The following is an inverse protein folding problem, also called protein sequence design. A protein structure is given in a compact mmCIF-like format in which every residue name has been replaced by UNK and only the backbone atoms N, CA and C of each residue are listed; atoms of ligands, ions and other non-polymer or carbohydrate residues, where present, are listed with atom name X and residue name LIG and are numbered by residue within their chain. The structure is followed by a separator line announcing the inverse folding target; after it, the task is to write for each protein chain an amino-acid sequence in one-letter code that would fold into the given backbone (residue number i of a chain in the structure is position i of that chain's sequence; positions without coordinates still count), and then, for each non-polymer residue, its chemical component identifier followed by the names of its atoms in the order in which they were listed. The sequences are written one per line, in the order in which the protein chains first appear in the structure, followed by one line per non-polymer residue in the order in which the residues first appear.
data_IF_057242282615
#
_entry.id   IF_057242282615
#
_cell.length_a   1.000
_cell.length_b   1.000
_cell.length_c   1.000
_cell.angle_alpha   90.00
_cell.angle_beta   90.00
_cell.angle_gamma   90.00
#
_symmetry.space_group_name_H-M   'P 1'
#
loop_
_entity.id
_entity.type
_entity.pdbx_description
1 polymer ?
#
# COMPACT_ATOMS: atom_id res chain seq x y z
N UNK A 1 -60.31 28.09 -50.87
CA UNK A 1 -60.49 27.43 -52.20
C UNK A 1 -58.76 27.34 -52.73
N UNK A 2 -58.37 26.34 -53.11
CA UNK A 2 -57.24 26.21 -53.88
C UNK A 2 -55.98 27.17 -54.28
N UNK A 3 -54.70 26.58 -54.24
CA UNK A 3 -54.20 24.98 -54.42
C UNK A 3 -52.50 25.11 -54.53
N UNK A 4 -51.98 24.64 -53.75
CA UNK A 4 -49.89 25.18 -53.93
C UNK A 4 -49.79 24.02 -53.56
N UNK A 5 -49.13 23.01 -53.96
CA UNK A 5 -48.48 22.10 -53.98
C UNK A 5 -47.10 21.74 -53.51
N UNK A 6 -46.38 20.95 -52.85
CA UNK A 6 -45.31 20.03 -52.64
C UNK A 6 -43.93 20.93 -53.13
N UNK A 7 -43.30 20.94 -51.90
CA UNK A 7 -41.72 20.44 -51.93
C UNK A 7 -41.35 19.76 -50.43
N UNK A 8 -40.55 18.70 -50.57
CA UNK A 8 -39.96 18.32 -49.52
C UNK A 8 -38.59 19.01 -49.36
N UNK A 9 -38.49 19.62 -48.00
CA UNK A 9 -37.26 20.11 -47.66
C UNK A 9 -36.13 19.46 -47.08
N UNK A 10 -35.08 18.53 -48.00
CA UNK A 10 -33.75 17.77 -47.84
C UNK A 10 -33.09 19.14 -47.42
N UNK A 11 -32.35 19.11 -46.37
CA UNK A 11 -31.38 20.27 -45.67
C UNK A 11 -30.86 19.34 -44.53
N UNK A 12 -29.71 18.59 -44.51
CA UNK A 12 -28.11 18.85 -44.44
C UNK A 12 -27.83 17.75 -43.42
N UNK A 13 -27.05 17.24 -43.79
CA UNK A 13 -25.41 17.60 -44.38
C UNK A 13 -24.64 16.91 -42.86
N UNK A 14 -23.76 15.29 -43.61
CA UNK A 14 -22.85 14.87 -42.50
C UNK A 14 -22.10 15.65 -41.81
N UNK A 15 -21.93 15.27 -40.42
CA UNK A 15 -20.99 14.94 -39.51
C UNK A 15 -20.68 14.01 -38.70
N UNK A 16 -19.47 13.34 -39.10
CA UNK A 16 -19.32 11.89 -38.16
C UNK A 16 -18.20 12.46 -36.96
N UNK A 17 -19.04 11.82 -36.04
CA UNK A 17 -17.97 11.94 -34.76
C UNK A 17 -16.94 10.71 -34.67
N UNK A 18 -16.21 11.36 -35.42
CA UNK A 18 -15.06 10.09 -35.24
C UNK A 18 -14.66 10.34 -33.66
N UNK A 19 -14.73 9.28 -32.64
CA UNK A 19 -14.06 9.57 -31.72
C UNK A 19 -12.62 9.64 -31.81
N UNK A 20 -12.26 10.34 -31.20
CA UNK A 20 -10.40 11.55 -31.56
C UNK A 20 -9.76 9.73 -30.81
N UNK A 21 -8.89 9.37 -31.05
CA UNK A 21 -7.58 8.79 -30.68
C UNK A 21 -6.70 9.65 -29.96
N UNK A 22 -7.12 10.36 -28.55
CA UNK A 22 -6.33 11.09 -28.32
C UNK A 22 -5.30 10.27 -27.35
N UNK A 23 -3.93 10.34 -27.38
CA UNK A 23 -2.83 9.85 -26.35
C UNK A 23 -2.89 8.14 -26.76
N UNK A 24 -2.24 7.56 -27.52
CA UNK A 24 -1.42 6.54 -27.83
C UNK A 24 0.11 6.76 -27.04
N UNK A 25 -0.35 6.91 -25.45
CA UNK A 25 1.15 6.76 -24.62
C UNK A 25 1.69 5.28 -25.82
N UNK A 26 3.40 5.58 -25.59
CA UNK A 26 3.97 4.83 -26.77
C UNK A 26 4.14 3.29 -25.74
N UNK A 27 3.20 1.96 -25.85
CA UNK A 27 3.74 1.66 -24.62
C UNK A 27 4.88 0.93 -25.00
N UNK A 28 5.84 1.43 -24.13
CA UNK A 28 7.23 0.69 -24.04
C UNK A 28 8.09 0.13 -23.02
N UNK A 29 9.32 -0.51 -22.80
CA UNK A 29 9.63 -0.24 -21.83
C UNK A 29 10.69 0.75 -21.59
N UNK A 30 10.80 1.21 -20.06
CA UNK A 30 11.26 2.96 -19.82
C UNK A 30 12.74 2.24 -19.50
N UNK A 31 13.97 2.44 -19.45
CA UNK A 31 15.01 2.63 -19.01
C UNK A 31 14.69 3.15 -18.17
N UNK A 32 15.80 3.32 -17.01
CA UNK A 32 16.14 4.58 -15.94
C UNK A 32 15.70 5.96 -16.39
N UNK A 33 16.98 6.44 -17.30
CA UNK A 33 16.74 7.54 -18.01
C UNK A 33 15.43 7.90 -18.96
N UNK A 34 14.82 6.73 -19.50
CA UNK A 34 13.08 6.92 -19.92
C UNK A 34 12.12 6.99 -18.62
N UNK A 35 12.61 6.46 -17.50
CA UNK A 35 11.51 6.40 -16.28
C UNK A 35 11.56 8.01 -15.89
N UNK A 36 12.72 7.91 -15.34
CA UNK A 36 12.77 9.55 -15.10
C UNK A 36 12.49 10.57 -16.07
N UNK A 37 12.76 10.85 -16.98
CA UNK A 37 12.02 11.49 -18.10
C UNK A 37 10.41 11.07 -17.82
N UNK A 38 9.69 10.30 -18.13
CA UNK A 38 8.34 10.37 -17.76
C UNK A 38 8.08 10.53 -16.89
N UNK A 39 8.30 10.46 -15.50
CA UNK A 39 7.93 10.96 -14.43
C UNK A 39 8.02 12.76 -14.32
N UNK A 40 9.26 12.98 -14.72
CA UNK A 40 9.29 14.86 -14.49
C UNK A 40 8.53 15.09 -15.91
N UNK A 41 8.18 14.36 -17.39
CA UNK A 41 6.98 15.04 -18.08
C UNK A 41 5.49 14.95 -17.45
N UNK A 42 5.94 13.74 -16.68
CA UNK A 42 4.00 14.11 -15.89
C UNK A 42 4.16 15.29 -15.04
N UNK A 43 4.96 15.57 -14.33
CA UNK A 43 4.94 16.82 -13.43
C UNK A 43 4.82 18.02 -14.07
N UNK A 44 5.71 17.96 -15.19
CA UNK A 44 5.44 19.34 -16.18
C UNK A 44 4.45 19.44 -16.62
N UNK A 45 3.29 18.57 -16.82
CA UNK A 45 1.90 18.75 -17.62
C UNK A 45 0.82 18.85 -16.39
N UNK A 46 0.96 18.36 -14.80
CA UNK A 46 0.17 18.73 -14.20
C UNK A 46 0.96 19.19 -12.78
N UNK A 47 1.83 20.70 -12.87
CA UNK A 47 3.01 21.03 -11.80
C UNK A 47 1.85 21.24 -10.51
N UNK A 48 0.58 21.24 -10.47
CA UNK A 48 -0.17 22.43 -9.28
C UNK A 48 -0.67 20.96 -8.75
N UNK A 49 -0.18 19.73 -8.98
CA UNK A 49 -0.91 18.49 -8.56
C UNK A 49 -0.38 17.39 -8.45
N UNK A 50 0.73 17.76 -8.68
CA UNK A 50 2.40 16.94 -8.75
C UNK A 50 3.06 17.11 -7.97
N UNK A 51 4.48 16.23 -7.02
CA UNK A 51 5.43 16.94 -6.73
C UNK A 51 6.16 15.21 -7.12
N UNK A 52 7.57 15.49 -7.76
CA UNK A 52 8.51 14.02 -7.64
C UNK A 52 9.38 14.37 -6.35
N UNK A 53 9.80 13.72 -5.82
CA UNK A 53 11.02 13.38 -5.06
C UNK A 53 11.49 12.33 -4.66
N UNK A 54 12.64 11.65 -4.02
CA UNK A 54 13.67 10.75 -4.13
C UNK A 54 13.67 10.42 -2.48
N UNK A 55 13.28 9.12 -2.62
CA UNK A 55 13.49 8.73 -0.91
C UNK A 55 15.34 7.71 -0.90
N UNK A 56 15.62 8.46 -1.67
CA UNK A 56 17.50 7.65 -1.33
C UNK A 56 18.09 6.80 -2.69
N UNK A 57 18.83 6.81 -2.78
CA UNK A 57 19.59 5.70 -3.53
C UNK A 57 19.88 4.41 -3.93
N UNK A 58 19.71 3.86 -4.89
CA UNK A 58 20.17 2.39 -4.88
C UNK A 58 21.47 2.06 -4.91
N UNK A 59 22.02 1.00 -5.03
CA UNK A 59 23.50 0.69 -4.72
C UNK A 59 24.60 1.35 -6.06
N UNK A 60 23.83 1.52 -7.40
CA UNK A 60 24.55 1.67 -8.27
C UNK A 60 24.85 3.66 -8.61
N UNK A 61 23.69 4.14 -7.65
CA UNK A 61 23.40 5.33 -7.39
C UNK A 61 22.23 6.11 -8.39
N UNK A 62 21.66 5.07 -8.64
CA UNK A 62 20.08 5.22 -9.16
C UNK A 62 18.98 5.98 -8.02
N UNK A 63 18.22 7.09 -8.36
CA UNK A 63 17.59 7.60 -7.37
C UNK A 63 16.29 6.73 -7.77
N UNK A 64 15.62 6.71 -6.27
CA UNK A 64 14.68 5.81 -6.33
C UNK A 64 13.22 7.09 -5.79
N UNK A 65 13.02 7.35 -7.42
CA UNK A 65 11.74 8.24 -7.39
C UNK A 65 10.54 8.40 -7.33
N UNK A 66 9.96 8.83 -6.71
CA UNK A 66 8.34 8.95 -6.29
C UNK A 66 7.65 10.03 -6.88
N UNK A 67 6.46 9.81 -7.18
CA UNK A 67 5.79 10.77 -8.13
C UNK A 67 4.48 11.31 -7.51
N UNK A 68 4.19 12.16 -6.07
CA UNK A 68 3.32 12.46 -5.36
C UNK A 68 2.54 13.12 -6.52
N UNK A 69 0.61 12.89 -5.88
CA UNK A 69 -0.49 13.35 -6.58
C UNK A 69 -1.15 13.95 -5.45
N UNK A 70 -1.59 14.93 -5.18
CA UNK A 70 -2.89 15.51 -4.38
C UNK A 70 -2.88 17.53 -4.77
N UNK A 71 -4.00 17.67 -4.67
CA UNK A 71 -3.96 19.13 -4.77
C UNK A 71 -3.60 19.78 -4.03
N UNK A 72 -2.32 19.10 -3.02
CA UNK A 72 -1.76 20.52 -2.27
C UNK A 72 -0.11 19.68 -2.16
N UNK A 73 0.73 19.58 -3.04
CA UNK A 73 1.83 18.47 -3.57
C UNK A 73 2.52 18.99 -2.38
N UNK A 74 3.37 18.22 -1.51
CA UNK A 74 4.25 18.17 -0.50
C UNK A 74 3.91 18.61 1.01
N UNK A 75 2.43 18.81 1.25
CA UNK A 75 2.03 18.93 2.72
C UNK A 75 1.22 17.84 2.88
N UNK A 76 0.89 17.61 3.93
CA UNK A 76 -0.58 16.56 4.74
C UNK A 76 -1.24 17.33 4.68
N UNK A 77 -2.19 17.23 4.70
CA UNK A 77 -3.88 17.81 4.98
C UNK A 77 -4.57 16.66 6.33
N UNK A 78 -4.95 17.58 6.89
CA UNK A 78 -5.14 17.04 8.33
C UNK A 78 -6.87 16.12 7.87
N UNK A 79 -6.99 14.71 8.45
CA UNK A 79 -7.80 13.68 8.08
C UNK A 79 -7.66 13.40 6.13
N UNK A 80 -6.09 13.78 5.86
CA UNK A 80 -6.30 13.42 3.89
C UNK A 80 -5.96 12.24 4.42
N UNK A 81 -6.27 10.65 4.00
CA UNK A 81 -5.14 9.57 3.76
C UNK A 81 -3.85 9.56 2.78
N UNK A 82 -3.04 9.29 3.08
CA UNK A 82 -1.71 9.19 2.51
C UNK A 82 -1.77 7.64 1.84
N UNK A 83 -1.81 7.30 0.52
CA UNK A 83 -1.52 6.46 -0.13
C UNK A 83 -0.24 5.84 -0.95
N UNK A 84 0.17 4.12 -1.09
CA UNK A 84 1.60 4.35 -2.15
C UNK A 84 1.26 3.33 -2.95
N UNK A 85 1.45 3.44 -3.97
CA UNK A 85 2.11 1.76 -4.91
C UNK A 85 3.72 2.04 -5.05
N UNK A 86 3.79 0.89 -4.92
CA UNK A 86 5.66 0.37 -5.50
C UNK A 86 5.54 -0.56 -6.08
N UNK A 87 6.54 -0.42 -7.10
CA UNK A 87 6.52 -1.16 -8.53
C UNK A 87 8.01 -1.90 -8.49
N UNK A 88 8.06 -3.48 -9.04
CA UNK A 88 9.52 -3.15 -9.24
C UNK A 88 10.49 -3.32 -8.41
N UNK A 89 10.16 -3.91 -7.14
CA UNK A 89 11.21 -4.66 -6.31
C UNK A 89 11.75 -5.39 -6.70
N UNK A 90 11.63 -6.99 -7.37
CA UNK A 90 12.71 -7.83 -7.98
C UNK A 90 12.83 -6.52 -9.41
N UNK A 91 13.58 -6.55 -9.77
CA UNK A 91 14.05 -5.78 -10.93
C UNK A 91 13.42 -6.41 -12.14
N UNK A 92 13.68 -7.89 -12.43
CA UNK A 92 13.20 -8.45 -13.27
C UNK A 92 11.34 -8.88 -13.69
N UNK A 93 10.56 -8.12 -12.47
CA UNK A 93 9.33 -8.11 -12.44
C UNK A 93 8.78 -7.05 -13.06
N UNK A 94 8.64 -6.36 -14.16
CA UNK A 94 8.78 -5.29 -15.09
C UNK A 94 6.58 -4.85 -15.27
N UNK A 95 5.99 -5.38 -15.28
CA UNK A 95 4.89 -4.85 -15.37
C UNK A 95 4.44 -3.57 -14.52
N UNK A 96 4.44 -4.44 -13.28
CA UNK A 96 4.62 -2.90 -12.06
C UNK A 96 5.14 -2.27 -11.76
N UNK A 97 6.13 -1.58 -12.85
CA UNK A 97 6.98 -0.74 -12.87
C UNK A 97 6.14 0.51 -14.04
N UNK A 98 6.12 -0.18 -15.51
CA UNK A 98 5.71 0.36 -16.67
C UNK A 98 3.75 0.29 -16.00
N UNK A 99 2.48 0.08 -15.44
CA UNK A 99 1.39 0.51 -15.06
C UNK A 99 1.65 1.82 -14.74
N UNK A 100 2.96 1.46 -13.26
CA UNK A 100 2.95 2.78 -12.86
C UNK A 100 3.17 4.16 -13.48
N UNK A 101 3.87 3.78 -14.23
CA UNK A 101 4.27 4.77 -15.28
C UNK A 101 2.89 5.34 -15.88
N UNK A 102 2.28 4.34 -16.66
CA UNK A 102 1.18 4.56 -17.42
C UNK A 102 0.04 5.44 -16.30
N UNK A 103 -0.21 5.00 -14.75
CA UNK A 103 -1.18 5.47 -13.88
C UNK A 103 -1.20 6.74 -14.09
N UNK A 104 0.65 7.02 -13.41
CA UNK A 104 1.19 8.49 -13.53
C UNK A 104 0.04 9.41 -14.75
N UNK A 105 0.57 8.75 -15.92
CA UNK A 105 0.06 9.55 -17.09
C UNK A 105 -1.23 9.89 -16.66
N UNK A 106 -2.12 8.46 -16.82
CA UNK A 106 -3.47 8.74 -16.56
C UNK A 106 -3.73 9.38 -15.71
N UNK A 107 -3.72 9.62 -14.33
CA UNK A 107 -3.93 10.22 -13.37
C UNK A 107 -3.96 11.77 -13.92
N UNK A 108 -2.63 12.47 -14.54
CA UNK A 108 -2.76 13.62 -15.20
C UNK A 108 -3.71 13.95 -16.03
N UNK A 109 -3.75 12.55 -16.63
CA UNK A 109 -4.80 13.11 -17.99
C UNK A 109 -5.91 13.64 -17.93
N UNK A 110 -6.34 12.77 -16.75
CA UNK A 110 -7.99 12.31 -16.68
C UNK A 110 -8.34 13.47 -15.63
N UNK A 111 -7.60 13.92 -14.47
CA UNK A 111 -7.44 15.07 -13.81
C UNK A 111 -7.35 16.63 -14.68
N UNK A 112 -6.80 16.80 -15.84
CA UNK A 112 -6.85 17.66 -17.12
C UNK A 112 -8.02 17.97 -17.70
N UNK A 113 -8.88 16.31 -17.70
CA UNK A 113 -9.85 16.61 -18.32
C UNK A 113 -11.14 16.56 -17.80
N UNK A 114 -11.18 17.06 -16.60
CA UNK A 114 -12.26 17.06 -15.75
C UNK A 114 -13.15 15.84 -14.89
N UNK A 115 -12.09 14.84 -15.38
CA UNK A 115 -12.80 13.32 -15.09
C UNK A 115 -13.10 13.62 -13.64
N UNK A 116 -14.10 13.68 -12.92
CA UNK A 116 -14.85 13.87 -11.71
C UNK A 116 -14.33 12.62 -10.67
N UNK A 117 -14.33 11.76 -11.33
CA UNK A 117 -13.97 10.30 -10.35
C UNK A 117 -12.08 10.40 -10.08
N UNK A 118 -11.58 10.85 -11.10
CA UNK A 118 -9.68 10.66 -10.61
C UNK A 118 -9.76 12.21 -9.91
N UNK A 119 -10.19 13.76 -10.21
CA UNK A 119 -10.55 14.95 -9.80
C UNK A 119 -10.76 14.93 -8.12
N UNK A 120 -11.94 13.65 -7.96
CA UNK A 120 -12.15 13.40 -6.57
C UNK A 120 -11.03 12.59 -5.40
N UNK A 121 -10.16 11.31 -6.37
CA UNK A 121 -9.26 10.81 -5.60
C UNK A 121 -8.11 11.51 -5.86
N UNK A 122 -7.48 12.55 -6.25
CA UNK A 122 -6.51 13.46 -6.39
C UNK A 122 -6.86 14.50 -5.11
N UNK A 123 -7.92 14.79 -4.80
CA UNK A 123 -8.18 16.18 -3.92
C UNK A 123 -8.32 15.17 -2.51
N UNK A 124 -9.21 14.29 -2.45
CA UNK A 124 -9.29 13.61 -1.15
C UNK A 124 -7.93 12.65 -0.67
N UNK A 125 -7.30 12.32 -0.99
CA UNK A 125 -6.42 11.35 -1.61
C UNK A 125 -4.42 11.79 -0.94
N UNK A 126 -3.80 12.14 -0.53
CA UNK A 126 -2.00 11.68 -0.74
C UNK A 126 -1.44 10.73 -1.36
N UNK A 127 -1.55 10.88 -2.62
CA UNK A 127 -0.84 9.69 -3.35
C UNK A 127 0.37 9.43 -3.74
N UNK A 128 1.36 8.25 -3.41
CA UNK A 128 2.73 7.93 -3.97
C UNK A 128 3.09 6.88 -4.55
N UNK A 129 3.54 7.39 -5.54
CA UNK A 129 3.64 6.13 -6.60
C UNK A 129 5.52 6.06 -6.83
N UNK A 130 5.82 5.13 -6.40
CA UNK A 130 6.95 4.45 -6.67
C UNK A 130 7.69 3.12 -7.64
N UNK A 131 7.79 3.83 -8.77
CA UNK A 131 7.83 2.89 -10.01
C UNK A 131 8.34 1.63 -9.70
N UNK A 132 9.77 1.92 -9.09
CA UNK A 132 11.28 1.10 -9.48
C UNK A 132 11.76 1.29 -8.38
N UNK A 133 11.88 0.36 -6.89
CA UNK A 133 12.15 0.31 -6.10
C UNK A 133 13.78 -0.47 -6.31
N UNK A 134 13.93 -1.28 -7.05
CA UNK A 134 14.49 -2.23 -7.45
C UNK A 134 15.77 -1.61 -8.92
N UNK A 135 15.88 -0.25 -9.35
CA UNK A 135 16.18 0.27 -10.86
C UNK A 135 17.50 -0.32 -11.68
N UNK A 136 18.88 -1.24 -10.24
CA UNK A 136 19.78 -1.63 -10.84
C UNK A 136 19.32 -3.32 -10.85
N UNK A 137 18.40 -3.37 -10.64
CA UNK A 137 17.97 -4.89 -10.94
C UNK A 137 17.45 -4.80 -12.14
N UNK A 138 16.75 -3.69 -12.69
CA UNK A 138 15.66 -3.52 -13.45
C UNK A 138 17.27 -3.35 -14.79
N UNK A 139 17.55 -2.73 -14.63
CA UNK A 139 18.69 -2.27 -15.89
C UNK A 139 19.70 -3.71 -15.85
N UNK A 140 19.86 -5.02 -14.97
CA UNK A 140 20.39 -5.92 -15.42
C UNK A 140 19.79 -7.15 -16.52
N UNK A 141 17.82 -6.72 -16.07
CA UNK A 141 17.19 -7.47 -16.62
C UNK A 141 16.76 -7.40 -18.07
N UNK A 142 17.27 -5.60 -18.15
CA UNK A 142 16.59 -5.11 -19.48
C UNK A 142 17.63 -5.19 -20.37
N UNK A 143 18.66 -5.80 -20.10
CA UNK A 143 20.14 -5.83 -20.57
C UNK A 143 20.07 -7.24 -21.80
N UNK A 144 19.38 -7.80 -21.11
CA UNK A 144 18.75 -9.37 -21.49
C UNK A 144 18.15 -9.37 -22.33
N UNK A 145 16.97 -8.65 -22.47
CA UNK A 145 15.31 -8.17 -23.10
C UNK A 145 14.74 -9.33 -22.21
N UNK A 146 14.01 -8.92 -22.85
CA UNK A 146 12.07 -9.63 -22.55
C UNK A 146 12.70 -11.02 -23.21
N UNK A 147 12.46 -11.29 -23.94
CA UNK A 147 12.63 -12.52 -24.75
C UNK A 147 14.06 -13.88 -23.95
N UNK A 148 14.66 -13.65 -23.07
CA UNK A 148 16.37 -13.78 -22.61
C UNK A 148 15.80 -14.14 -21.17
N UNK A 149 15.16 -13.09 -20.42
CA UNK A 149 14.76 -12.69 -18.79
C UNK A 149 14.84 -14.15 -18.53
N UNK A 150 15.36 -14.87 -17.88
CA UNK A 150 15.20 -16.08 -17.32
C UNK A 150 14.30 -15.66 -16.14
N UNK A 151 14.12 -16.53 -14.88
CA UNK A 151 12.73 -16.14 -13.85
C UNK A 151 14.05 -15.48 -12.80
N UNK A 152 15.23 -15.87 -12.81
CA UNK A 152 16.15 -14.77 -11.87
C UNK A 152 16.99 -13.57 -12.20
N UNK A 153 17.38 -13.47 -13.24
CA UNK A 153 18.30 -12.44 -13.80
C UNK A 153 17.88 -11.25 -13.32
N UNK A 154 18.32 -10.10 -12.35
CA UNK A 154 18.21 -8.71 -12.42
C UNK A 154 17.15 -8.75 -11.25
N UNK A 155 16.49 -10.14 -10.95
CA UNK A 155 15.64 -10.02 -9.48
C UNK A 155 16.35 -9.74 -8.23
N UNK A 156 17.56 -9.46 -7.47
CA UNK A 156 17.85 -9.08 -6.54
C UNK A 156 18.64 -7.35 -6.94
N UNK A 157 18.91 -7.04 -5.95
CA UNK A 157 19.55 -6.07 -6.48
C UNK A 157 20.69 -5.97 -6.87
N UNK A 158 21.67 -4.92 -7.43
CA UNK A 158 23.52 -5.11 -7.54
C UNK A 158 23.97 -5.81 -6.87
N UNK A 159 23.88 -6.01 -5.41
CA UNK A 159 24.43 -7.06 -4.49
C UNK A 159 23.77 -8.28 -4.68
N UNK A 160 23.22 -8.61 -5.72
CA UNK A 160 22.16 -9.92 -5.82
C UNK A 160 21.15 -10.69 -4.50
N UNK A 161 21.43 -9.18 -3.74
CA UNK A 161 20.40 -9.56 -2.56
C UNK A 161 18.90 -9.25 -2.99
N UNK A 162 17.91 -10.17 -2.61
CA UNK A 162 16.18 -10.55 -2.37
C UNK A 162 15.68 -9.44 -1.72
N UNK A 163 15.17 -8.40 -2.01
CA UNK A 163 14.91 -7.19 -1.31
C UNK A 163 13.69 -7.64 -0.84
N UNK A 164 12.47 -8.44 -1.26
CA UNK A 164 11.20 -8.96 -0.34
C UNK A 164 11.87 -9.83 0.45
N UNK A 165 13.40 -10.17 0.98
CA UNK A 165 13.96 -10.81 2.09
C UNK A 165 14.41 -10.23 2.81
N UNK A 166 14.70 -9.05 2.52
CA UNK A 166 15.47 -8.20 3.50
C UNK A 166 15.33 -7.23 4.03
N UNK A 167 14.07 -7.01 5.01
CA UNK A 167 13.17 -5.92 5.82
C UNK A 167 13.80 -6.53 6.84
N UNK A 168 13.54 -6.12 8.32
CA UNK A 168 13.26 -6.99 9.45
C UNK A 168 12.38 -7.61 9.48
N UNK A 169 12.34 -8.83 10.05
CA UNK A 169 11.50 -10.13 10.50
C UNK A 169 10.70 -9.74 11.47
N UNK A 170 9.40 -9.39 11.60
CA UNK A 170 8.57 -8.75 12.28
C UNK A 170 7.60 -9.57 12.93
N UNK A 171 7.10 -10.96 11.70
CA UNK A 171 6.30 -11.96 12.35
C UNK A 171 6.56 -12.78 13.49
N UNK A 172 7.21 -12.82 13.56
CA UNK A 172 8.57 -13.44 14.56
C UNK A 172 8.07 -13.46 15.93
N UNK A 173 8.08 -11.80 16.03
CA UNK A 173 7.95 -11.15 17.59
C UNK A 173 6.42 -10.69 17.59
N UNK A 174 5.60 -10.83 16.54
CA UNK A 174 3.88 -10.54 16.17
C UNK A 174 3.50 -12.02 16.76
N UNK A 175 4.34 -13.11 16.73
CA UNK A 175 3.42 -14.41 16.82
C UNK A 175 3.93 -14.77 18.28
N UNK A 176 4.55 -14.20 18.76
CA UNK A 176 4.98 -14.25 20.32
C UNK A 176 3.89 -13.60 20.78
N UNK A 177 3.92 -12.64 20.45
CA UNK A 177 3.30 -11.19 21.18
C UNK A 177 1.94 -11.72 21.36
N UNK A 178 1.51 -11.84 20.49
CA UNK A 178 -0.54 -12.71 20.05
C UNK A 178 -0.44 -13.53 21.48
N UNK A 179 0.48 -14.71 21.91
CA UNK A 179 0.27 -15.42 22.58
C UNK A 179 0.50 -14.75 23.81
N UNK A 180 1.20 -13.56 24.58
CA UNK A 180 1.80 -13.00 25.66
C UNK A 180 1.23 -11.53 25.86
N UNK A 181 0.07 -11.74 25.31
CA UNK A 181 -0.58 -10.28 25.50
C UNK A 181 0.27 -9.45 25.11
N UNK A 182 0.95 -8.84 24.46
CA UNK A 182 2.12 -8.19 23.98
C UNK A 182 1.88 -6.80 23.15
N UNK A 183 2.80 -6.16 22.83
CA UNK A 183 2.44 -5.18 21.80
C UNK A 183 2.17 -5.53 20.68
N UNK A 184 0.94 -4.98 19.72
CA UNK A 184 -0.08 -5.60 18.45
C UNK A 184 0.42 -4.75 17.04
N UNK A 185 0.81 -3.61 17.37
CA UNK A 185 1.25 -2.94 16.07
C UNK A 185 2.14 -2.35 16.69
N UNK A 186 2.73 -1.19 15.44
CA UNK A 186 4.46 -0.25 15.73
C UNK A 186 5.69 -0.92 16.40
N UNK A 187 5.84 -2.51 16.17
CA UNK A 187 6.85 -3.07 16.45
C UNK A 187 8.10 -2.93 16.57
N UNK A 188 9.20 -2.74 17.31
CA UNK A 188 10.52 -2.29 17.22
C UNK A 188 11.38 -2.84 16.56
N UNK A 189 11.81 -1.68 15.49
CA UNK A 189 13.41 -2.37 14.79
C UNK A 189 14.71 -2.56 15.66
N UNK A 190 15.45 -3.24 15.18
CA UNK A 190 16.35 -3.96 16.09
C UNK A 190 17.48 -2.73 16.09
N UNK A 191 18.10 -2.46 17.23
CA UNK A 191 19.21 -0.89 16.95
C UNK A 191 19.60 -0.96 16.09
N UNK A 192 20.57 -1.90 15.30
CA UNK A 192 21.71 -1.82 14.11
C UNK A 192 21.06 -1.95 12.93
N UNK A 193 19.54 -1.96 12.99
CA UNK A 193 18.75 -2.48 11.30
C UNK A 193 19.29 -1.71 10.14
N UNK A 194 19.82 -0.70 10.76
CA UNK A 194 20.32 0.37 9.50
C UNK A 194 21.28 -0.24 8.42
N UNK A 195 22.06 -0.76 9.84
CA UNK A 195 23.53 -1.61 8.92
C UNK A 195 23.09 -2.94 8.42
N UNK A 196 22.03 -3.31 9.09
CA UNK A 196 21.29 -4.76 8.37
C UNK A 196 20.50 -5.00 6.88
N UNK A 197 20.35 -3.91 6.37
CA UNK A 197 19.63 -3.56 5.40
C UNK A 197 20.20 -3.39 3.78
N UNK A 198 19.84 -3.47 2.72
CA UNK A 198 20.73 -3.04 1.63
C UNK A 198 19.97 -1.19 1.41
N UNK A 199 20.78 -0.49 1.06
CA UNK A 199 20.51 0.90 0.23
C UNK A 199 18.87 1.05 0.04
N UNK A 200 18.10 0.63 -0.93
CA UNK A 200 16.92 0.36 -1.68
C UNK A 200 15.84 -0.29 0.07
N UNK A 201 16.21 -0.54 0.62
CA UNK A 201 14.76 -1.35 1.75
C UNK A 201 15.26 -0.27 2.94
N UNK A 202 16.82 0.08 2.93
CA UNK A 202 17.03 1.50 3.85
C UNK A 202 15.98 2.55 3.61
N UNK A 203 15.88 3.05 2.07
CA UNK A 203 15.37 4.34 1.51
C UNK A 203 13.48 4.21 2.21
N UNK A 204 12.89 2.98 1.47
CA UNK A 204 11.84 2.82 1.59
C UNK A 204 11.43 2.40 3.46
N UNK A 205 12.03 1.99 3.80
CA UNK A 205 11.37 2.09 5.38
C UNK A 205 11.84 3.40 6.19
N UNK A 206 12.95 4.48 5.62
CA UNK A 206 12.78 5.54 6.21
C UNK A 206 11.37 6.53 5.66
N UNK A 207 11.41 6.23 3.89
CA UNK A 207 9.87 6.45 3.97
C UNK A 207 8.57 6.16 4.46
N UNK A 208 8.70 5.58 4.53
CA UNK A 208 7.75 4.41 5.58
C UNK A 208 7.55 5.43 7.10
N UNK A 209 8.29 5.91 7.31
CA UNK A 209 8.55 6.71 8.99
C UNK A 209 8.44 8.16 8.80
N UNK A 210 8.21 8.57 7.33
CA UNK A 210 8.13 10.19 7.24
C UNK A 210 6.91 10.11 6.60
N UNK A 211 5.98 9.13 6.25
CA UNK A 211 4.61 9.44 6.09
C UNK A 211 3.73 8.41 7.20
N UNK A 212 2.12 9.05 7.28
CA UNK A 212 1.37 7.61 7.79
C UNK A 212 0.58 7.03 6.61
N UNK A 213 1.36 6.54 5.93
CA UNK A 213 0.21 6.02 4.96
C UNK A 213 -0.34 4.52 5.77
N UNK A 214 -1.57 4.88 4.94
CA UNK A 214 -2.96 3.67 5.30
C UNK A 214 -3.07 2.36 4.81
N UNK A 215 -2.95 2.86 2.87
CA UNK A 215 -3.09 1.23 2.21
C UNK A 215 -2.06 1.51 1.25
N UNK A 216 -1.54 0.90 1.00
CA UNK A 216 -0.44 0.19 0.13
C UNK A 216 -0.54 -1.13 -1.19
N UNK A 217 0.08 -0.96 -2.11
CA UNK A 217 0.06 -2.31 -2.58
C UNK A 217 1.26 -2.12 -3.12
N UNK A 218 2.16 -3.54 -3.32
CA UNK A 218 3.12 -3.64 -4.17
C UNK A 218 3.37 -4.69 -5.16
N UNK A 219 4.00 -4.30 -6.36
CA UNK A 219 3.60 -5.01 -7.54
C UNK A 219 4.66 -5.85 -8.06
N UNK A 220 4.11 -7.24 -8.58
CA UNK A 220 5.07 -8.44 -8.86
C UNK A 220 5.20 -9.12 -10.05
N UNK A 221 5.45 -9.99 -10.15
CA UNK A 221 5.35 -10.83 -11.67
C UNK A 221 5.77 -12.06 -11.43
N UNK A 222 5.03 -13.33 -11.99
CA UNK A 222 5.52 -14.59 -12.01
C UNK A 222 3.93 -15.20 -11.65
N UNK A 223 2.91 -14.53 -10.93
CA UNK A 223 1.90 -15.32 -11.16
C UNK A 223 0.53 -13.90 -11.06
N UNK A 224 -0.56 -15.10 -11.17
CA UNK A 224 -1.72 -13.51 -11.43
C UNK A 224 -2.67 -13.91 -10.20
N UNK A 225 -2.28 -13.27 -9.10
CA UNK A 225 -3.14 -13.04 -7.79
C UNK A 225 -3.24 -11.83 -7.15
N UNK A 226 -4.05 -11.46 -6.03
CA UNK A 226 -3.76 -10.65 -5.22
C UNK A 226 -3.72 -11.61 -3.71
N UNK A 227 -2.36 -11.38 -3.33
CA UNK A 227 -1.49 -12.10 -2.38
C UNK A 227 -1.42 -10.81 -0.92
N UNK A 228 -2.24 -11.62 0.22
CA UNK A 228 -2.56 -10.60 1.31
C UNK A 228 -2.26 -11.53 2.51
N UNK A 229 -1.53 -10.30 3.66
CA UNK A 229 -0.68 -10.66 5.06
C UNK A 229 -1.18 -11.90 5.98
N UNK A 230 -0.66 -12.98 6.52
CA UNK A 230 0.65 -13.34 6.67
C UNK A 230 1.19 -14.01 5.72
N UNK A 231 2.06 -13.59 4.91
CA UNK A 231 3.19 -13.61 4.22
C UNK A 231 4.10 -15.28 4.99
N UNK A 232 4.53 -14.76 6.48
CA UNK A 232 4.91 -15.91 6.94
C UNK A 232 4.53 -17.05 8.07
N UNK A 233 4.76 -18.02 7.48
CA UNK A 233 3.59 -19.31 8.12
C UNK A 233 4.23 -19.02 9.78
N UNK A 234 3.25 -19.32 10.26
CA UNK A 234 3.03 -19.38 12.21
C UNK A 234 4.33 -20.93 12.20
N UNK A 235 3.81 -21.91 11.48
CA UNK A 235 4.23 -23.45 11.61
C UNK A 235 5.99 -23.82 10.87
N UNK A 236 6.72 -23.89 11.41
CA UNK A 236 7.92 -24.28 10.90
C UNK A 236 8.03 -24.53 9.49
N UNK A 237 9.02 -24.05 8.48
CA UNK A 237 8.58 -24.96 7.29
C UNK A 237 8.92 -25.89 7.43
N UNK A 238 7.96 -26.96 7.43
CA UNK A 238 7.86 -28.36 6.18
C UNK A 238 7.64 -28.35 5.19
N UNK A 239 8.94 -29.22 4.37
CA UNK A 239 8.84 -29.26 3.00
C UNK A 239 6.82 -30.17 2.43
N UNK A 240 6.65 -28.81 1.50
CA UNK A 240 5.21 -29.35 0.73
C UNK A 240 4.02 -29.16 1.96
N UNK A 241 4.36 -28.40 3.31
CA UNK A 241 2.87 -28.47 3.78
C UNK A 241 2.96 -26.77 3.89
N UNK A 242 2.15 -26.19 3.18
CA UNK A 242 1.76 -25.17 3.63
C UNK A 242 0.74 -24.66 4.68
N UNK A 243 0.48 -23.34 4.93
CA UNK A 243 -0.67 -23.29 5.84
C UNK A 243 -0.80 -21.54 6.35
N UNK A 244 -1.96 -21.78 6.02
CA UNK A 244 -2.71 -19.89 6.23
C UNK A 244 -2.21 -19.11 7.79
N UNK A 245 -1.81 -18.01 7.22
CA UNK A 245 -1.84 -17.40 8.20
C UNK A 245 -2.47 -16.04 8.52
N UNK A 246 -3.29 -15.77 9.53
CA UNK A 246 -4.67 -14.99 9.40
C UNK A 246 -3.88 -13.80 10.42
N UNK A 247 -4.07 -12.24 9.42
CA UNK A 247 -3.57 -11.27 10.28
C UNK A 247 -5.33 -11.10 11.65
N UNK A 248 -5.11 -10.12 12.87
CA UNK A 248 -6.16 -9.66 13.10
C UNK A 248 -7.16 -9.35 12.17
N UNK A 249 -7.32 -8.90 10.99
CA UNK A 249 -7.59 -7.62 10.15
C UNK A 249 -7.82 -8.70 9.02
N UNK A 250 -7.59 -10.07 8.91
CA UNK A 250 -7.69 -11.02 7.90
C UNK A 250 -9.27 -10.83 7.21
N UNK A 251 -10.19 -10.21 7.56
CA UNK A 251 -11.33 -9.87 6.46
C UNK A 251 -11.61 -8.74 5.83
N UNK A 252 -10.69 -7.91 6.19
CA UNK A 252 -10.39 -6.69 5.40
C UNK A 252 -9.40 -6.59 4.44
N UNK A 253 -8.14 -7.54 4.77
CA UNK A 253 -7.25 -7.93 3.73
C UNK A 253 -7.95 -8.55 2.62
N UNK A 254 -8.97 -9.70 2.38
CA UNK A 254 -9.29 -10.29 1.95
C UNK A 254 -10.21 -9.17 1.25
N UNK A 255 -10.99 -8.27 1.62
CA UNK A 255 -11.87 -7.17 0.80
C UNK A 255 -11.24 -6.54 -0.19
N UNK A 256 -9.79 -6.22 0.30
CA UNK A 256 -9.02 -5.20 -0.10
C UNK A 256 -8.46 -5.99 -1.34
N UNK A 257 -8.18 -7.51 -1.62
CA UNK A 257 -7.51 -7.94 -2.42
C UNK A 257 -8.17 -8.74 -3.52
N UNK A 258 -9.97 -8.97 -2.83
CA UNK A 258 -10.43 -9.24 -4.03
C UNK A 258 -11.23 -8.16 -4.38
N UNK A 259 -11.14 -6.52 -4.03
CA UNK A 259 -11.55 -5.23 -4.61
C UNK A 259 -10.44 -4.97 -5.82
N UNK A 260 -9.29 -5.29 -5.94
CA UNK A 260 -8.06 -5.55 -7.09
C UNK A 260 -8.69 -6.65 -8.21
N UNK A 261 -8.84 -7.69 -7.42
CA UNK A 261 -8.74 -9.08 -8.28
C UNK A 261 -10.36 -8.83 -9.67
N UNK A 262 -11.28 -8.72 -8.44
CA UNK A 262 -12.22 -8.61 -9.57
C UNK A 262 -12.46 -7.55 -10.39
N UNK A 263 -11.80 -6.19 -10.02
CA UNK A 263 -11.70 -5.30 -11.37
C UNK A 263 -10.70 -5.38 -11.99
N UNK A 264 -9.64 -6.39 -11.49
CA UNK A 264 -8.87 -7.02 -12.92
C UNK A 264 -9.85 -8.05 -14.05
N UNK A 265 -9.19 -7.57 -15.18
CA UNK A 265 -10.39 -8.63 -15.99
C UNK A 265 -10.24 -9.86 -15.93
N UNK A 266 -8.97 -10.65 -15.56
CA UNK A 266 -9.46 -11.90 -15.36
C UNK A 266 -8.37 -12.69 -14.06
N UNK A 267 -8.14 -11.80 -13.21
CA UNK A 267 -7.43 -12.43 -11.92
C UNK A 267 -8.22 -12.92 -11.13
N UNK A 268 -9.66 -12.51 -10.98
CA UNK A 268 -10.37 -13.34 -10.44
C UNK A 268 -11.20 -14.80 -11.01
N UNK A 269 -10.60 -15.08 -12.00
CA UNK A 269 -10.84 -16.02 -12.29
C UNK A 269 -10.09 -17.21 -11.54
N UNK A 270 -9.01 -17.22 -11.33
CA UNK A 270 -8.40 -17.91 -9.89
C UNK A 270 -7.62 -19.00 -10.99
N UNK A 271 -8.04 -19.49 -12.11
CA UNK A 271 -6.71 -20.12 -13.14
C UNK A 271 -5.88 -19.61 -13.77
N UNK A 272 -4.69 -18.98 -13.31
CA UNK A 272 -3.36 -18.30 -14.25
C UNK A 272 -1.89 -19.29 -13.91
N UNK A 273 -1.56 -19.15 -14.98
CA UNK A 273 -0.33 -19.10 -15.22
C UNK A 273 0.56 -20.83 -14.45
N UNK A 274 -0.66 -22.05 -14.63
CA UNK A 274 -0.65 -22.85 -13.64
C UNK A 274 -1.23 -23.21 -12.50
N UNK A 275 -1.62 -21.83 -11.91
CA UNK A 275 -2.14 -21.83 -10.42
C UNK A 275 -3.50 -21.75 -10.51
N UNK A 276 -3.90 -22.48 -9.42
CA UNK A 276 -5.32 -21.50 -9.05
C UNK A 276 -5.21 -21.11 -7.72
N UNK A 277 -6.13 -20.10 -7.86
CA UNK A 277 -6.44 -19.42 -6.78
C UNK A 277 -7.59 -18.88 -6.50
N UNK A 278 -8.60 -19.38 -5.68
CA UNK A 278 -10.28 -18.71 -5.50
C UNK A 278 -10.61 -17.42 -5.69
N UNK A 279 -11.34 -16.96 -6.21
CA UNK A 279 -11.31 -15.86 -6.01
C UNK A 279 -10.26 -14.69 -6.73
N UNK A 280 -8.91 -15.19 -6.88
CA UNK A 280 -7.80 -14.74 -7.51
C UNK A 280 -7.18 -13.68 -6.59
N UNK A 281 -7.18 -14.72 -5.17
CA UNK A 281 -6.55 -14.00 -3.83
C UNK A 281 -5.73 -15.19 -3.00
N UNK A 282 -4.36 -15.09 -2.59
CA UNK A 282 -3.84 -16.20 -1.63
C UNK A 282 -3.77 -15.08 -0.46
N UNK A 283 -3.66 -16.18 0.98
CA UNK A 283 -2.80 -15.54 2.24
C UNK A 283 -1.29 -16.18 1.81
N UNK A 284 -0.64 -14.96 1.73
CA UNK A 284 0.98 -15.14 1.28
C UNK A 284 1.42 -16.71 1.88
N UNK A 285 1.26 -17.05 3.43
CA UNK A 285 1.82 -18.30 3.99
C UNK A 285 0.76 -18.92 3.55
N UNK A 286 -0.04 -19.34 2.83
CA UNK A 286 -0.85 -20.29 2.44
C UNK A 286 -0.21 -20.57 1.44
N UNK A 287 -0.12 -19.79 0.18
CA UNK A 287 0.46 -20.25 -1.39
C UNK A 287 2.19 -20.59 -0.99
N UNK A 288 3.33 -19.73 -0.30
CA UNK A 288 4.30 -20.24 0.40
C UNK A 288 4.79 -19.76 1.19
N UNK A 289 5.70 -20.43 2.39
CA UNK A 289 5.70 -18.86 3.66
C UNK A 289 6.70 -18.47 3.11
N UNK A 290 7.34 -17.10 3.24
CA UNK A 290 7.80 -16.11 3.18
C UNK A 290 8.41 -15.15 4.34
N UNK A 291 9.47 -14.94 4.52
CA UNK A 291 10.06 -14.02 6.01
C UNK A 291 10.76 -12.41 4.91
N UNK A 292 11.01 -11.29 5.95
CA UNK A 292 11.80 -10.53 5.68
C UNK A 292 11.13 -9.74 4.56
N UNK A 293 9.41 -9.97 4.39
CA UNK A 293 8.72 -8.93 3.00
C UNK A 293 8.65 -8.02 3.54
N UNK A 294 8.02 -6.95 2.33
CA UNK A 294 7.67 -5.96 2.54
C UNK A 294 6.57 -5.60 3.04
N UNK A 295 5.46 -6.44 2.52
CA UNK A 295 4.29 -6.70 2.94
C UNK A 295 3.59 -6.93 4.56
N UNK A 296 4.47 -7.86 4.58
CA UNK A 296 3.77 -7.83 6.39
C UNK A 296 4.84 -6.25 7.14
N UNK A 297 6.28 -6.33 6.93
CA UNK A 297 6.89 -5.38 7.49
C UNK A 297 5.78 -3.41 7.51
N UNK A 298 5.35 -3.18 6.61
CA UNK A 298 4.04 -2.32 6.49
C UNK A 298 2.95 -2.54 7.62
N UNK A 299 2.41 -3.67 7.77
CA UNK A 299 1.79 -4.24 8.71
C UNK A 299 2.14 -4.00 10.21
N UNK A 300 3.43 -4.63 10.32
CA UNK A 300 3.68 -4.39 11.96
C UNK A 300 4.56 -3.53 12.44
N UNK A 301 5.01 -2.74 11.79
CA UNK A 301 5.77 -1.76 11.85
C UNK A 301 5.42 -0.11 11.93
N UNK A 302 4.13 -0.28 11.13
CA UNK A 302 3.38 0.97 10.68
C UNK A 302 2.16 0.97 10.77
N UNK A 303 1.20 2.06 10.16
CA UNK A 303 -0.19 1.96 10.52
C UNK A 303 -0.78 1.26 8.85
N UNK A 304 -0.02 1.58 7.75
CA UNK A 304 0.45 0.76 6.65
C UNK A 304 -0.54 -0.51 6.31
N UNK A 305 -1.55 -0.87 5.85
CA UNK A 305 -2.17 -1.81 5.43
C UNK A 305 -1.57 -2.31 3.99
N UNK A 306 -0.56 -3.20 3.73
CA UNK A 306 0.03 -3.38 2.23
C UNK A 306 -0.03 -4.91 1.67
N UNK A 307 -0.62 -5.19 1.11
CA UNK A 307 -1.00 -6.53 -0.37
C UNK A 307 -0.32 -6.67 -1.33
N UNK A 308 0.38 -7.74 -1.67
CA UNK A 308 1.19 -7.96 -2.85
C UNK A 308 0.22 -8.28 -3.84
N UNK A 309 0.51 -7.54 -5.18
CA UNK A 309 -0.13 -7.97 -6.42
C UNK A 309 0.93 -8.51 -7.63
N UNK A 310 0.79 -9.83 -7.78
CA UNK A 310 1.29 -10.47 -8.70
C UNK A 310 0.50 -10.35 -10.15
N UNK A 311 0.69 -9.86 -10.97
CA UNK A 311 0.25 -9.02 -11.95
C UNK A 311 0.19 -9.48 -13.26
N UNK A 312 1.22 -10.60 -13.83
CA UNK A 312 1.53 -11.72 -14.97
C UNK A 312 2.39 -12.40 -15.01
N UNK A 313 1.70 -13.54 -15.67
CA UNK A 313 2.53 -15.05 -15.84
C UNK A 313 4.27 -14.32 -15.82
N UNK A 314 4.47 -14.54 -17.42
CA UNK A 314 5.82 -13.21 -17.63
C UNK A 314 5.97 -12.39 -16.58
N UNK A 315 7.17 -12.76 -16.17
CA UNK A 315 8.33 -11.40 -15.28
C UNK A 315 8.35 -10.15 -16.03
N UNK A 316 8.84 -10.47 -17.22
CA UNK A 316 9.20 -9.33 -18.05
C UNK A 316 8.61 -9.60 -19.18
N UNK A 317 7.02 -9.18 -19.61
CA UNK A 317 6.44 -9.30 -20.86
C UNK A 317 7.01 -8.33 -21.92
N UNK A 318 6.79 -9.37 -23.68
CA UNK A 318 6.77 -8.10 -24.48
C UNK A 318 6.13 -6.83 -24.54
N UNK A 319 7.13 -5.84 -25.15
CA UNK A 319 6.37 -4.76 -24.85
C UNK A 319 4.56 -4.65 -26.15
N UNK A 320 4.80 -5.55 -26.78
CA UNK A 320 3.71 -5.41 -27.65
C UNK A 320 2.42 -6.19 -26.43
N UNK A 321 2.92 -6.57 -25.35
CA UNK A 321 1.47 -6.83 -24.13
C UNK A 321 1.26 -6.03 -23.42
N UNK A 322 2.04 -4.84 -22.85
CA UNK A 322 1.88 -3.68 -22.24
C UNK A 322 0.58 -2.88 -22.49
N UNK A 323 -0.02 -2.47 -23.89
CA UNK A 323 -1.29 -1.73 -23.58
C UNK A 323 -2.47 -2.85 -23.26
N UNK A 324 -2.72 -4.10 -23.52
CA UNK A 324 -3.46 -5.10 -23.04
C UNK A 324 -3.28 -4.94 -21.44
N UNK A 325 -2.37 -5.29 -20.86
CA UNK A 325 -2.30 -5.38 -19.38
C UNK A 325 -2.48 -4.25 -18.65
N UNK A 326 -2.33 -2.93 -19.60
CA UNK A 326 -2.71 -1.69 -18.85
C UNK A 326 -3.93 -1.75 -18.29
N UNK A 327 -4.84 -1.97 -20.02
CA UNK A 327 -5.79 -2.11 -19.86
C UNK A 327 -6.99 -3.09 -18.71
N UNK A 328 -6.27 -4.02 -18.84
CA UNK A 328 -6.72 -4.95 -17.92
C UNK A 328 -6.52 -4.45 -16.10
N UNK A 329 -5.62 -4.00 -15.96
CA UNK A 329 -4.71 -3.79 -14.67
C UNK A 329 -6.00 -2.02 -14.33
N UNK A 330 -5.71 -0.85 -15.47
CA UNK A 330 -6.21 0.39 -14.35
C UNK A 330 -7.42 0.41 -14.16
N UNK A 331 -8.73 0.25 -13.94
CA UNK A 331 -9.83 -0.22 -13.19
C UNK A 331 -9.58 -0.56 -11.97
N UNK A 332 -8.61 -1.46 -11.70
CA UNK A 332 -8.22 -2.35 -10.40
C UNK A 332 -7.35 -1.18 -9.97
N UNK A 333 -6.55 -0.29 -10.16
CA UNK A 333 -5.39 0.04 -9.96
C UNK A 333 -6.18 1.43 -8.91
N UNK A 334 -6.68 2.04 -9.93
CA UNK A 334 -8.00 3.36 -9.49
C UNK A 334 -8.84 2.45 -8.16
N UNK A 335 -9.77 1.37 -8.33
CA UNK A 335 -10.48 1.13 -7.63
C UNK A 335 -9.74 0.38 -6.28
N UNK A 336 -8.81 0.24 -6.16
CA UNK A 336 -7.84 -0.24 -5.12
C UNK A 336 -7.19 0.93 -4.20
N UNK A 337 -6.97 2.35 -4.63
CA UNK A 337 -7.05 3.13 -4.37
C UNK A 337 -7.95 3.91 -3.38
N UNK A 338 -9.29 3.99 -4.13
CA UNK A 338 -10.60 4.20 -3.41
C UNK A 338 -10.72 3.67 -1.76
N UNK A 339 -10.00 2.01 -2.06
CA UNK A 339 -10.71 1.93 -0.80
C UNK A 339 -9.94 2.15 0.59
N UNK A 340 -9.04 3.11 0.13
CA UNK A 340 -8.01 4.27 1.45
C UNK A 340 -9.40 4.51 2.24
N UNK A 341 -10.49 5.51 1.47
CA UNK A 341 -11.85 5.98 2.11
C UNK A 341 -12.51 4.77 2.82
N UNK A 342 -11.98 3.95 2.92
CA UNK A 342 -13.23 3.21 3.70
C UNK A 342 -13.25 2.87 5.39
N UNK A 343 -14.13 2.70 6.45
CA UNK A 343 -13.89 2.48 7.83
C UNK A 343 -14.49 3.71 8.69
N UNK A 344 -13.02 4.72 9.37
CA UNK A 344 -13.03 5.28 10.18
C UNK A 344 -12.02 6.40 10.29
N UNK A 345 -12.09 7.54 10.19
CA UNK A 345 -10.95 8.86 10.14
C UNK A 345 -11.48 9.40 11.47
N UNK A 346 -10.71 10.18 11.81
CA UNK A 346 -10.71 11.53 12.79
C UNK A 346 -9.50 11.74 13.77
N UNK A 347 -9.98 12.60 14.49
CA UNK A 347 -8.87 13.66 15.21
C UNK A 347 -8.59 13.32 16.75
N UNK A 348 -7.55 13.07 17.37
CA UNK A 348 -7.41 13.24 18.89
C UNK A 348 -6.77 14.44 19.33
N UNK A 349 -7.61 14.85 20.53
CA UNK A 349 -7.91 15.86 20.89
C UNK A 349 -7.47 15.61 22.36
N UNK A 350 -6.82 17.39 23.09
CA UNK A 350 -6.58 17.03 24.44
C UNK A 350 -7.77 18.14 24.97
N UNK A 351 -8.11 18.20 26.44
CA UNK A 351 -9.45 19.01 26.84
C UNK A 351 -8.81 20.46 26.07
N UNK A 352 -8.04 21.02 25.72
CA UNK A 352 -7.85 22.28 25.23
C UNK A 352 -7.79 22.37 23.88
N UNK A 353 -8.44 21.06 22.87
CA UNK A 353 -8.28 21.31 21.68
C UNK A 353 -7.25 21.15 20.80
N UNK A 354 -5.98 20.71 21.77
CA UNK A 354 -4.81 20.47 20.92
C UNK A 354 -4.91 19.24 20.49
N UNK A 355 -4.37 18.82 19.19
CA UNK A 355 -4.02 17.78 18.48
C UNK A 355 -3.18 16.65 19.46
N UNK A 356 -3.12 15.29 19.54
CA UNK A 356 -2.68 14.74 20.56
C UNK A 356 -1.98 13.61 19.21
N UNK A 357 -0.45 13.52 18.96
CA UNK A 357 0.27 12.69 18.19
C UNK A 357 0.52 11.60 18.77
N UNK A 358 0.66 10.27 18.33
CA UNK A 358 0.77 9.00 18.24
C UNK A 358 -0.22 8.58 19.25
N UNK A 359 -1.26 9.15 19.75
CA UNK A 359 -2.45 8.24 20.61
C UNK A 359 -3.48 7.25 19.95
N UNK A 360 -2.99 6.37 20.24
CA UNK A 360 -3.42 5.26 20.29
C UNK A 360 -4.77 4.48 19.71
N UNK A 361 -5.38 4.03 18.65
CA UNK A 361 -6.73 3.93 18.41
C UNK A 361 -6.62 2.50 18.51
N UNK A 362 -7.68 1.20 19.13
CA UNK A 362 -8.12 0.05 19.32
C UNK A 362 -9.62 -0.19 18.91
N UNK A 363 -9.63 -0.84 18.54
CA UNK A 363 -11.03 -1.82 17.67
C UNK A 363 -11.35 -2.28 18.51
N UNK A 364 -12.01 -2.69 19.46
CA UNK A 364 -12.86 -4.10 20.14
C UNK A 364 -12.56 -5.38 18.72
N UNK A 365 -12.25 -6.36 19.67
CA UNK A 365 -12.58 -7.65 18.47
C UNK A 365 -11.19 -7.55 17.85
N UNK A 366 -10.17 -6.69 17.58
CA UNK A 366 -9.46 -6.52 16.34
C UNK A 366 -8.07 -6.25 17.11
N UNK A 367 -6.90 -7.35 17.00
CA UNK A 367 -6.21 -7.16 17.96
C UNK A 367 -5.01 -6.22 17.13
N UNK A 368 -4.89 -5.39 17.00
CA UNK A 368 -3.96 -4.66 15.97
C UNK A 368 -4.31 -3.07 15.72
N UNK A 369 -3.99 -2.71 16.61
CA UNK A 369 -3.70 -0.97 16.88
C UNK A 369 -3.65 -0.30 15.87
N UNK A 370 -3.77 1.44 15.55
CA UNK A 370 -2.76 2.17 15.17
C UNK A 370 -2.82 3.43 16.02
N UNK A 371 -2.08 4.68 15.30
CA UNK A 371 -1.99 5.51 15.98
C UNK A 371 -2.16 6.79 15.05
N UNK A 372 -2.47 8.16 15.84
CA UNK A 372 -2.68 9.11 15.45
C UNK A 372 -1.12 9.79 14.70
N UNK A 373 -1.23 10.48 13.48
CA UNK A 373 0.01 10.85 12.96
C UNK A 373 0.27 12.38 13.61
N UNK A 374 1.30 13.07 12.95
CA UNK A 374 1.69 14.26 13.63
C UNK A 374 1.02 15.38 13.91
N UNK A 375 -0.71 15.72 13.15
CA UNK A 375 -1.09 16.02 13.24
C UNK A 375 -2.50 15.65 14.07
N UNK A 376 -2.38 14.81 14.92
CA UNK A 376 -3.29 13.92 15.61
C UNK A 376 -4.37 13.18 14.73
N UNK A 377 -4.60 13.10 13.69
CA UNK A 377 -5.12 12.51 12.92
C UNK A 377 -5.05 11.59 12.77
N UNK A 378 -6.17 10.53 12.32
CA UNK A 378 -5.90 9.13 12.75
C UNK A 378 -7.16 8.46 11.43
N UNK A 379 -6.68 7.17 10.82
CA UNK A 379 -7.04 6.40 9.66
C UNK A 379 -7.52 4.69 10.26
N UNK A 380 -8.32 4.45 10.16
CA UNK A 380 -8.81 2.84 10.54
C UNK A 380 -9.29 2.50 9.67
N UNK A 381 -9.05 1.29 8.73
CA UNK A 381 -9.30 0.98 7.61
C UNK A 381 -10.57 -0.23 8.44
N UNK A 382 -12.11 0.15 8.11
CA UNK A 382 -13.20 -1.39 8.73
C UNK A 382 -14.00 -1.43 7.38
N UNK A 383 -14.26 -3.00 7.86
CA UNK A 383 -15.75 -3.53 6.99
C UNK A 383 -16.93 -2.72 7.47
N UNK A 384 -17.80 -2.65 7.08
CA UNK A 384 -19.28 -2.74 7.59
C UNK A 384 -19.84 -3.36 8.21
N UNK A 385 -20.11 -2.57 9.61
CA UNK A 385 -20.81 -3.18 10.92
C UNK A 385 -20.35 -1.70 11.70
N UNK A 386 -20.61 -2.46 13.10
CA UNK A 386 -20.73 -1.69 14.28
C UNK A 386 -19.54 -2.22 15.58
N UNK A 387 -18.97 -0.74 15.90
CA UNK A 387 -17.75 -0.95 16.32
C UNK A 387 -17.70 -0.48 17.54
N UNK A 388 -16.88 -0.84 18.52
CA UNK A 388 -16.59 0.06 19.69
C UNK A 388 -14.83 0.47 20.06
N UNK A 389 -14.84 1.56 20.04
CA UNK A 389 -13.47 2.03 19.50
C UNK A 389 -13.03 2.65 20.55
N UNK A 390 -12.17 2.65 20.97
CA UNK A 390 -10.83 3.16 22.34
C UNK A 390 -9.71 4.33 21.88
N UNK A 391 -9.85 5.27 22.01
CA UNK A 391 -8.33 6.21 21.66
C UNK A 391 -7.76 6.41 23.08
N UNK A 392 -6.43 6.42 23.08
CA UNK A 392 -5.53 6.40 24.21
C UNK A 392 -4.69 7.00 24.49
N UNK A 393 -3.92 7.62 25.13
CA UNK A 393 -2.35 8.53 25.13
C UNK A 393 -1.74 8.59 26.05
N UNK A 394 -0.20 8.46 26.32
CA UNK A 394 0.37 8.39 27.06
C UNK A 394 0.05 9.65 28.63
N UNK A 395 -0.15 9.69 29.57
CA UNK A 395 -0.92 10.63 30.43
C UNK A 395 -2.26 11.14 30.30
N UNK A 396 -3.05 10.41 29.41
CA UNK A 396 -4.40 10.70 29.32
C UNK A 396 -5.18 9.87 29.54
N UNK A 397 -6.50 9.88 29.78
CA UNK A 397 -7.83 9.18 30.10
C UNK A 397 -8.57 8.47 28.80
N UNK A 398 -8.56 6.93 28.99
CA UNK A 398 -8.77 6.52 27.55
C UNK A 398 -10.56 7.04 27.48
N UNK A 399 -10.73 7.39 26.15
CA UNK A 399 -11.82 7.84 25.69
C UNK A 399 -12.66 6.93 24.53
N UNK A 400 -14.26 6.15 25.00
CA UNK A 400 -14.27 4.88 24.16
C UNK A 400 -15.79 5.63 24.13
N UNK A 401 -15.96 4.93 22.43
CA UNK A 401 -17.31 5.60 21.44
C UNK A 401 -17.47 4.27 20.77
N UNK A 402 -18.88 4.11 20.74
CA UNK A 402 -19.38 3.33 19.25
C UNK A 402 -19.83 3.66 18.26
N UNK A 403 -19.56 3.30 17.39
CA UNK A 403 -19.84 3.91 15.94
C UNK A 403 -19.84 2.83 14.63
N UNK A 404 -21.26 3.38 14.01
CA UNK A 404 -21.22 2.31 12.89
C UNK A 404 -20.53 2.49 11.32
N UNK A 405 -20.11 1.63 11.03
CA UNK A 405 -19.21 1.82 9.27
C UNK A 405 -20.37 1.64 8.47
N UNK A 406 -20.76 2.19 7.46
CA UNK A 406 -21.22 2.16 5.97
C UNK A 406 -20.52 1.48 5.13
N UNK A 407 -20.77 0.99 4.15
CA UNK A 407 -20.48 0.83 2.69
C UNK A 407 -19.73 1.63 2.28
N UNK A 408 -19.90 2.86 2.35
CA UNK A 408 -19.45 3.80 2.10
C UNK A 408 -18.30 4.62 2.23
N UNK A 409 -17.92 6.38 2.08
CA UNK A 409 -16.99 6.60 2.96
C UNK A 409 -16.75 6.65 4.24
N UNK A 410 -15.07 6.56 4.47
CA UNK A 410 -14.93 6.75 5.94
C UNK A 410 -16.17 7.19 6.96
N UNK A 411 -16.40 7.13 7.80
CA UNK A 411 -16.90 7.59 9.06
C UNK A 411 -16.31 8.57 10.19
N UNK A 412 -16.22 10.17 10.00
CA UNK A 412 -15.71 10.69 11.25
C UNK A 412 -15.95 10.45 12.47
N UNK A 413 -14.93 10.23 13.01
CA UNK A 413 -15.49 9.77 14.94
C UNK A 413 -14.17 10.31 15.30
N UNK A 414 -14.22 11.67 16.28
CA UNK A 414 -13.22 12.23 16.72
C UNK A 414 -12.83 11.93 18.72
N UNK A 415 -11.72 12.25 19.06
CA UNK A 415 -11.96 11.52 20.43
C UNK A 415 -11.32 12.98 21.06
N UNK A 416 -11.79 13.36 22.40
CA UNK A 416 -11.54 14.27 23.17
C UNK A 416 -10.70 13.30 24.96
N UNK A 417 -9.58 13.44 25.07
CA UNK A 417 -8.62 12.86 26.40
C UNK A 417 -8.60 13.70 26.99
N UNK A 418 -9.01 13.76 28.39
CA UNK A 418 -8.53 14.20 29.45
C UNK A 418 -7.48 13.72 30.21
N UNK A 419 -6.56 14.97 30.71
CA UNK A 419 -5.38 14.47 31.17
C UNK A 419 -5.83 14.02 32.39
N UNK A 420 -5.12 12.57 32.98
CA UNK A 420 -5.36 12.13 34.35
C UNK A 420 -4.74 12.73 35.55
N UNK A 421 -5.43 12.83 36.08
CA UNK A 421 -5.21 13.83 37.79
C UNK A 421 -3.68 13.32 38.16
N UNK A 422 -3.28 14.14 38.48
CA UNK A 422 -1.87 14.10 38.67
C UNK A 422 -2.00 13.68 40.40
N UNK A 423 -1.96 12.41 40.63
CA UNK A 423 -2.53 12.04 42.22
C UNK A 423 -2.32 10.04 42.53
N UNK A 424 -2.34 9.61 41.19
CA UNK A 424 -2.06 8.29 41.30
C UNK A 424 -1.05 8.38 40.86
N UNK A 425 -0.25 8.54 41.89
CA UNK A 425 1.45 7.57 41.66
C UNK A 425 0.98 6.21 42.65
N UNK A 426 0.79 5.16 41.60
CA UNK A 426 0.83 3.81 42.25
C UNK A 426 2.76 3.78 42.85
N UNK A 427 2.63 3.87 44.31
CA UNK A 427 3.56 3.75 44.75
C UNK A 427 4.37 2.20 44.98
N UNK A 428 4.55 1.73 43.17
CA UNK A 428 5.79 0.97 43.39
C UNK A 428 6.77 0.96 43.93
N UNK A 429 6.82 0.86 45.47
CA UNK A 429 7.92 0.75 45.98
C UNK A 429 8.52 -0.36 45.19
N UNK A 430 10.00 -0.90 44.98
CA UNK A 430 10.57 -1.53 44.74
C UNK A 430 10.83 -3.01 45.88
N UNK A 431 9.57 -3.71 45.92
CA UNK A 431 9.28 -4.39 47.09
C UNK A 431 10.53 -5.81 45.82
N UNK A 432 11.32 -6.43 46.63
CA UNK A 432 12.52 -7.30 45.89
C UNK A 432 11.51 -8.63 47.09
N UNK A 433 10.65 -9.20 46.35
CA UNK A 433 9.75 -10.52 46.35
C UNK A 433 9.78 -11.07 45.59
N UNK A 434 10.91 -12.49 45.55
CA UNK A 434 10.88 -13.42 44.99
C UNK A 434 8.91 -14.13 44.58
N UNK A 435 8.51 -14.76 43.83
CA UNK A 435 7.35 -14.87 43.36
C UNK A 435 6.39 -13.72 43.07
N UNK A 436 6.07 -13.62 41.61
CA UNK A 436 4.75 -12.98 40.82
C UNK A 436 5.16 -11.66 40.22
N UNK A 437 5.74 -11.34 39.55
CA UNK A 437 5.77 -10.48 38.11
C UNK A 437 5.07 -11.04 37.79
N UNK A 438 3.75 -10.38 36.57
CA UNK A 438 3.20 -10.40 35.67
C UNK A 438 4.18 -9.70 34.82
N UNK A 439 5.32 -10.70 34.28
CA UNK A 439 6.20 -9.64 33.12
C UNK A 439 5.33 -9.75 31.96
N UNK A 440 4.90 -9.07 31.03
CA UNK A 440 5.22 -9.05 29.45
C UNK A 440 6.58 -9.99 29.33
N UNK A 441 6.43 -11.32 29.38
CA UNK A 441 7.48 -12.00 29.11
C UNK A 441 8.33 -11.39 28.23
N UNK A 442 9.76 -10.70 28.30
CA UNK A 442 10.40 -10.34 27.52
C UNK A 442 11.17 -11.35 26.71
N UNK A 443 10.57 -11.42 25.06
CA UNK A 443 11.12 -12.09 23.99
C UNK A 443 12.36 -12.85 23.97
N UNK A 444 12.74 -13.95 23.64
CA UNK A 444 13.90 -14.72 23.38
C UNK A 444 14.76 -13.59 22.83
N UNK A 445 15.86 -13.32 23.34
CA UNK A 445 16.92 -12.89 22.41
C UNK A 445 16.81 -13.12 21.33
N UNK A 446 16.66 -14.74 20.99
CA UNK A 446 16.63 -15.39 19.21
C UNK A 446 15.12 -15.40 18.44
N UNK A 447 14.01 -14.36 19.33
CA UNK A 447 13.05 -14.14 18.52
C UNK A 447 12.47 -12.70 18.22
N UNK A 448 13.58 -11.95 18.13
CA UNK A 448 13.61 -10.40 17.21
C UNK A 448 14.18 -10.87 16.37
N UNK A 449 14.48 -9.59 15.28
CA UNK A 449 15.40 -9.81 14.46
C UNK A 449 16.74 -9.94 14.31
N UNK A 450 17.30 -10.47 13.58
CA UNK A 450 19.08 -10.45 13.73
C UNK A 450 19.30 -9.62 12.36
#
# INVERSE_FOLDING_TARGET
MLSGSSLIWIGALLLGLEASLTGASDFQHHGYEEMVRALFAVQSECPYITRIYSIGRSTEGRHLYVLEFSDNPGIHETLEPEFKYVGNMHGNEVLGRELLIYLSQFLCEEYRAGNERITRLIHDTRIHILPSMNPDGYEVAARQGPEFNGYLVGRGNSKEVDLNRNFPDLNALMYYYEKHNGQNHHLPLPDNWELQVEPETLAVIKWMQNYNFVLSANLHGGAVVANYPFDKSREPRLRGKTTYSATTDDKIFRKLAKTYSYAHSWMHKGWNCGDYFDEGITNGASWYSLSKGMQDFNYLHTNCFEITLELSCDKFPPATALANEWLANREALVSYMEQVHHGIKGMVYDENNNAISNAVISVAGISHDITSGTLGDYFRLLLPGTYTVTASAPGYQPSTSTVTVGPAEAIQLHFTLRAQPKGTNLNVKPYLNKKGLSTAKIPPTNLGPR
#
